data_IF_802538919743
#
_entry.id   IF_802538919743
#
_cell.length_a   1.000
_cell.length_b   1.000
_cell.length_c   1.000
_cell.angle_alpha   90.00
_cell.angle_beta   90.00
_cell.angle_gamma   90.00
#
_symmetry.space_group_name_H-M   'P 1'
#
loop_
_entity.id
_entity.type
_entity.pdbx_description
1 polymer ?
#
# COMPACT_ATOMS: atom_id res chain seq x y z
N UNK A 1 -13.10 -4.77 9.24
CA UNK A 1 -11.80 -5.56 8.30
C UNK A 1 -10.82 -4.50 8.47
N UNK A 2 -9.60 -4.70 8.95
CA UNK A 2 -8.52 -3.96 8.33
C UNK A 2 -8.19 -4.22 7.12
N UNK A 3 -8.14 -2.86 6.59
CA UNK A 3 -8.09 -1.89 5.11
C UNK A 3 -6.24 -2.75 4.90
N UNK A 4 -6.46 -3.05 4.13
CA UNK A 4 -5.33 -3.76 2.95
C UNK A 4 -4.30 -2.69 2.78
N UNK A 5 -2.63 -2.91 2.54
CA UNK A 5 -1.83 -1.67 1.67
C UNK A 5 -2.16 -1.30 0.88
N UNK A 6 -2.43 -2.01 -0.41
CA UNK A 6 -2.85 -1.08 -1.48
C UNK A 6 -4.27 -0.27 -1.29
N UNK A 7 -5.24 -0.44 -0.35
CA UNK A 7 -6.39 0.57 0.04
C UNK A 7 -5.65 1.81 0.44
N UNK A 8 -4.96 1.07 1.26
CA UNK A 8 -4.23 2.79 2.04
C UNK A 8 -3.50 3.40 1.57
N UNK A 9 -2.75 2.90 0.57
CA UNK A 9 -2.29 3.70 -0.47
C UNK A 9 -2.82 4.21 -1.65
N UNK A 10 -3.94 3.83 -2.12
CA UNK A 10 -4.91 4.47 -2.88
C UNK A 10 -5.76 5.93 -2.06
N UNK A 11 -5.65 5.96 -0.66
CA UNK A 11 -6.39 6.77 0.20
C UNK A 11 -5.67 7.98 0.74
N UNK A 12 -4.10 7.47 0.68
CA UNK A 12 -3.01 8.33 0.69
C UNK A 12 -2.81 8.94 -0.38
N UNK A 13 -2.83 8.78 -1.75
CA UNK A 13 -3.06 9.19 -3.36
C UNK A 13 -4.23 10.05 -3.31
N UNK A 14 -5.23 9.92 -3.36
CA UNK A 14 -6.15 10.77 -3.03
C UNK A 14 -6.12 11.79 -2.05
N UNK A 15 -5.84 11.60 -0.91
CA UNK A 15 -5.42 12.88 0.19
C UNK A 15 -3.94 13.93 -0.69
N UNK A 16 -3.17 13.19 -1.38
CA UNK A 16 -1.86 14.05 -1.70
C UNK A 16 -2.52 14.84 -2.73
N UNK A 17 -3.66 14.23 -3.72
CA UNK A 17 -4.31 15.31 -4.52
C UNK A 17 -5.11 15.77 -3.93
N UNK A 18 -5.93 16.16 -3.09
CA UNK A 18 -6.78 16.99 -2.41
C UNK A 18 -6.03 18.26 -1.77
N UNK A 19 -4.76 17.63 -1.16
CA UNK A 19 -3.57 18.35 -0.56
C UNK A 19 -2.96 19.21 -1.73
N UNK A 20 -2.57 19.12 -3.06
CA UNK A 20 -2.17 19.77 -3.79
C UNK A 20 -2.97 20.91 -4.61
N UNK A 21 -4.03 20.51 -4.46
CA UNK A 21 -5.45 21.46 -5.24
C UNK A 21 -5.76 22.58 -3.83
N UNK A 22 -5.30 22.40 -3.13
CA UNK A 22 -5.65 23.47 -1.54
C UNK A 22 -4.26 24.25 -1.63
N UNK A 23 -3.17 23.66 -2.60
CA UNK A 23 -1.67 24.30 -2.55
C UNK A 23 -1.05 23.61 -1.71
N UNK A 24 -1.23 23.35 -0.72
CA UNK A 24 -0.36 22.50 0.49
C UNK A 24 0.79 21.00 -0.40
N UNK A 25 1.50 22.26 -0.94
CA UNK A 25 2.82 21.34 -1.72
C UNK A 25 3.56 20.22 -0.46
N UNK A 26 3.97 20.87 0.25
CA UNK A 26 4.86 20.21 1.58
C UNK A 26 4.10 18.67 1.58
N UNK A 27 2.52 19.06 2.27
CA UNK A 27 1.75 17.58 2.43
C UNK A 27 1.34 16.73 1.49
N UNK A 28 0.73 17.39 0.05
CA UNK A 28 1.10 16.84 -0.86
C UNK A 28 2.23 15.28 -1.46
N UNK A 29 3.09 16.07 -0.93
CA UNK A 29 4.57 15.23 -1.50
C UNK A 29 4.49 14.30 -0.24
N UNK A 30 4.05 14.76 0.72
CA UNK A 30 5.03 13.80 2.08
C UNK A 30 3.20 12.70 2.03
N UNK A 31 2.55 12.85 1.23
CA UNK A 31 1.38 11.82 1.48
C UNK A 31 1.32 10.87 0.25
N UNK A 32 1.92 11.16 -1.14
CA UNK A 32 2.16 10.57 -1.97
C UNK A 32 3.72 9.41 -2.13
N UNK A 33 4.71 10.22 -1.54
CA UNK A 33 5.90 9.61 -0.53
C UNK A 33 5.74 8.05 0.31
N UNK A 34 3.90 8.54 1.19
CA UNK A 34 3.56 7.70 2.03
C UNK A 34 2.74 6.45 0.83
N UNK A 35 1.95 6.75 0.24
CA UNK A 35 1.55 6.09 -0.73
C UNK A 35 2.16 4.85 -1.08
N UNK A 36 3.33 5.58 -1.65
CA UNK A 36 4.23 4.86 -2.35
C UNK A 36 5.00 3.38 -1.57
N UNK A 37 4.97 4.02 -0.24
CA UNK A 37 5.50 2.99 0.66
C UNK A 37 4.58 1.69 1.21
N UNK A 38 3.13 2.33 0.91
CA UNK A 38 2.41 0.92 1.35
C UNK A 38 2.16 0.08 0.01
N UNK A 39 2.25 0.99 -1.71
CA UNK A 39 2.09 0.09 -2.60
C UNK A 39 3.70 -1.13 -2.10
N UNK A 40 4.59 -1.00 -2.17
CA UNK A 40 6.19 -1.76 -2.22
C UNK A 40 6.04 -2.43 -0.81
N UNK A 41 5.10 -2.39 0.18
CA UNK A 41 5.26 -2.91 1.22
C UNK A 41 3.53 -4.24 0.14
N UNK A 42 2.74 -3.94 0.08
CA UNK A 42 1.43 -4.62 -0.92
C UNK A 42 2.90 -5.81 -1.52
N UNK A 43 3.54 -5.41 -2.29
CA UNK A 43 4.10 -6.24 -3.52
C UNK A 43 4.84 -7.06 -2.71
N UNK A 44 6.09 -6.51 -1.55
CA UNK A 44 6.25 -7.56 -0.56
C UNK A 44 5.38 -8.82 0.10
N UNK A 45 4.65 -8.53 0.40
CA UNK A 45 3.40 -9.36 1.21
C UNK A 45 2.86 -10.39 -0.26
N UNK A 46 2.50 -9.38 -1.12
CA UNK A 46 2.53 -10.70 -2.63
C UNK A 46 3.36 -11.51 -2.84
N UNK A 47 4.78 -10.75 -3.29
CA UNK A 47 5.71 -11.74 -3.49
C UNK A 47 5.86 -12.95 -2.48
N UNK A 48 5.74 -12.50 -0.69
CA UNK A 48 6.13 -13.39 0.49
C UNK A 48 5.28 -14.60 0.25
N UNK A 49 3.80 -14.17 -0.36
CA UNK A 49 2.58 -15.01 -0.49
C UNK A 49 2.82 -16.39 -1.42
N UNK A 50 3.54 -15.44 -2.64
CA UNK A 50 3.67 -16.11 -3.96
C UNK A 50 4.89 -17.03 -3.88
N UNK A 51 5.75 -16.95 -3.09
CA UNK A 51 7.27 -17.56 -2.60
C UNK A 51 6.89 -18.84 -1.65
N UNK A 52 5.85 -19.17 -0.86
CA UNK A 52 5.68 -19.54 0.39
C UNK A 52 3.94 -20.37 -0.47
N UNK A 53 4.42 -21.43 -1.52
CA UNK A 53 3.48 -22.40 -1.72
C UNK A 53 3.15 -23.02 -0.94
N UNK A 54 2.14 -22.83 0.48
CA UNK A 54 1.84 -23.75 1.29
C UNK A 54 2.06 -24.66 1.12
N UNK A 55 3.35 -25.44 2.62
CA UNK A 55 3.47 -26.08 3.20
C UNK A 55 2.74 -27.11 4.00
N UNK A 56 1.39 -26.97 3.32
CA UNK A 56 0.21 -27.90 3.79
C UNK A 56 -0.73 -28.08 2.65
N UNK A 57 -0.74 -29.88 2.66
CA UNK A 57 -1.56 -30.71 2.10
C UNK A 57 -0.46 -31.96 2.02
N UNK A 58 0.66 -32.17 3.20
CA UNK A 58 1.11 -33.77 3.39
C UNK A 58 -0.66 -33.63 4.17
N UNK A 59 -1.23 -34.35 3.17
CA UNK A 59 -2.47 -35.33 3.81
C UNK A 59 -1.88 -36.73 3.02
N UNK A 60 -1.81 -37.86 4.41
CA UNK A 60 -1.04 -39.21 4.50
C UNK A 60 -2.65 -39.55 3.98
#
# INVERSE_FOLDING_TARGET
MKKGAVQIAHELADAAELARLAGDTAASLALAVKAMEYLQLAKLLEDSLAAHPRDQKEMT
#
